data_IF_173594567597
#
_entry.id   IF_173594567597
#
_cell.length_a   1.000
_cell.length_b   1.000
_cell.length_c   1.000
_cell.angle_alpha   90.00
_cell.angle_beta   90.00
_cell.angle_gamma   90.00
#
_symmetry.space_group_name_H-M   'P 1'
#
loop_
_entity.id
_entity.type
_entity.pdbx_description
1 polymer ?
#
# COMPACT_ATOMS: atom_id res chain seq x y z
N UNK A 1 24.73 9.65 -15.15
CA UNK A 1 24.78 9.73 -13.58
C UNK A 1 23.94 8.69 -12.53
N UNK A 2 23.95 7.42 -12.87
CA UNK A 2 23.04 6.76 -12.19
C UNK A 2 22.80 6.26 -10.81
N UNK A 3 21.58 7.21 -10.47
CA UNK A 3 21.27 7.60 -8.74
C UNK A 3 22.03 7.53 -8.35
N UNK A 4 22.71 8.25 -8.24
CA UNK A 4 23.77 8.84 -7.11
C UNK A 4 23.86 9.87 -6.11
N UNK A 5 23.31 9.78 -4.90
CA UNK A 5 23.05 10.92 -4.02
C UNK A 5 24.09 11.51 -3.31
N UNK A 6 23.97 12.52 -3.17
CA UNK A 6 25.59 13.35 -2.62
C UNK A 6 25.25 13.06 -0.49
N UNK A 7 26.42 12.83 -0.41
CA UNK A 7 26.53 12.49 1.28
C UNK A 7 28.04 13.08 1.62
N UNK A 8 27.76 13.39 2.78
CA UNK A 8 28.67 13.98 3.44
C UNK A 8 28.61 14.18 5.12
N UNK A 9 29.65 13.40 5.72
CA UNK A 9 29.56 12.11 6.52
C UNK A 9 29.10 13.01 8.09
N UNK A 10 29.23 14.56 7.79
CA UNK A 10 28.82 15.37 9.13
C UNK A 10 27.21 15.31 9.33
N UNK A 11 26.49 15.56 7.80
CA UNK A 11 24.69 15.37 7.98
C UNK A 11 24.64 14.05 8.51
N UNK A 12 25.41 12.62 8.18
CA UNK A 12 24.93 11.30 8.92
C UNK A 12 25.01 11.62 10.00
N UNK A 13 26.70 11.96 10.90
CA UNK A 13 26.63 11.87 12.61
C UNK A 13 25.60 12.72 12.72
N UNK A 14 25.24 13.72 12.54
CA UNK A 14 24.10 14.72 13.19
C UNK A 14 22.89 13.87 12.99
N UNK A 15 22.13 13.13 12.24
CA UNK A 15 21.42 12.47 12.17
C UNK A 15 21.40 11.31 13.20
N UNK A 16 22.26 10.19 12.82
CA UNK A 16 22.33 9.45 13.95
C UNK A 16 22.70 9.61 15.28
N UNK A 17 23.37 11.02 15.88
CA UNK A 17 23.31 10.88 17.27
C UNK A 17 21.86 11.66 17.65
N UNK A 18 21.07 12.14 16.80
CA UNK A 18 19.50 12.60 17.22
C UNK A 18 18.87 11.18 17.41
N UNK A 19 19.11 10.14 16.78
CA UNK A 19 18.52 8.58 16.47
C UNK A 19 19.05 7.54 17.94
N UNK A 20 20.13 8.00 18.10
CA UNK A 20 20.48 7.06 19.22
C UNK A 20 20.26 7.89 20.55
N UNK A 21 19.80 8.84 20.54
CA UNK A 21 19.36 10.08 21.55
C UNK A 21 17.63 9.18 21.70
N UNK A 22 16.88 9.61 20.97
CA UNK A 22 15.69 8.91 21.02
C UNK A 22 15.32 7.17 21.70
N UNK A 23 16.19 6.34 20.79
CA UNK A 23 16.36 4.83 20.57
C UNK A 23 17.23 4.82 22.47
N UNK A 24 17.93 5.78 23.14
CA UNK A 24 18.23 5.48 24.48
C UNK A 24 16.74 6.33 25.18
N UNK A 25 16.44 6.86 25.10
CA UNK A 25 15.02 7.13 26.10
C UNK A 25 14.12 6.52 25.55
N UNK A 26 13.69 5.24 25.04
CA UNK A 26 12.29 4.60 24.45
C UNK A 26 13.33 3.04 25.12
N UNK A 27 14.50 2.66 24.89
CA UNK A 27 15.10 1.46 25.87
C UNK A 27 14.93 1.96 27.24
N UNK A 28 15.25 2.73 27.62
CA UNK A 28 15.40 3.42 29.27
C UNK A 28 13.46 3.02 29.98
N UNK A 29 12.61 3.48 28.91
CA UNK A 29 11.02 3.62 29.25
C UNK A 29 10.46 2.31 29.25
N UNK A 30 10.93 1.42 28.51
CA UNK A 30 10.35 0.39 28.21
C UNK A 30 10.70 -0.94 29.75
N UNK A 31 12.47 -0.60 29.90
CA UNK A 31 12.87 -1.17 31.23
C UNK A 31 11.99 0.03 32.99
N UNK A 32 10.99 0.61 32.02
CA UNK A 32 10.39 1.29 33.88
C UNK A 32 11.33 2.57 34.52
N UNK A 33 12.22 2.99 33.61
CA UNK A 33 12.84 4.06 33.81
C UNK A 33 12.93 5.30 32.80
N UNK A 34 12.80 6.72 33.78
CA UNK A 34 12.52 7.82 32.62
C UNK A 34 13.71 9.04 32.60
N UNK A 35 14.05 8.99 31.14
CA UNK A 35 15.62 9.85 31.36
C UNK A 35 15.29 10.90 30.13
N UNK A 36 13.96 11.06 30.01
CA UNK A 36 13.59 12.40 29.08
C UNK A 36 12.18 11.46 28.29
N UNK A 37 11.94 12.54 27.73
CA UNK A 37 10.40 12.82 26.76
C UNK A 37 10.90 11.90 25.63
N UNK A 38 10.08 11.46 24.89
CA UNK A 38 10.64 10.84 23.57
C UNK A 38 10.17 12.54 22.37
N UNK A 39 10.92 12.35 21.82
CA UNK A 39 10.67 13.79 20.93
C UNK A 39 9.76 14.12 20.23
N UNK A 40 8.88 15.55 20.51
CA UNK A 40 7.69 15.79 20.07
C UNK A 40 7.71 17.50 19.71
N UNK A 41 7.33 17.58 18.13
CA UNK A 41 7.38 16.48 17.28
C UNK A 41 7.81 15.30 16.81
N UNK A 42 7.82 14.28 16.29
CA UNK A 42 8.20 13.15 15.94
C UNK A 42 9.23 13.59 14.78
N UNK A 43 8.94 14.47 13.98
CA UNK A 43 9.87 14.51 12.65
C UNK A 43 10.60 15.56 13.09
N UNK A 44 12.00 15.53 12.48
CA UNK A 44 13.01 16.78 12.31
C UNK A 44 13.61 16.10 11.44
N UNK A 45 13.67 17.86 10.50
CA UNK A 45 14.70 18.05 9.20
C UNK A 45 15.78 18.95 9.70
N UNK A 46 16.98 18.68 9.07
CA UNK A 46 18.46 19.08 9.32
C UNK A 46 18.45 19.61 7.95
N UNK A 47 18.54 20.30 8.06
CA UNK A 47 18.98 21.14 6.57
C UNK A 47 21.04 21.38 6.65
N UNK A 48 21.74 20.40 6.25
CA UNK A 48 23.08 20.63 6.40
C UNK A 48 23.63 21.74 5.73
N UNK A 49 23.08 22.70 4.80
CA UNK A 49 23.64 23.84 4.13
C UNK A 49 23.51 25.05 5.20
N UNK A 50 22.94 25.23 6.17
CA UNK A 50 22.32 26.22 7.12
C UNK A 50 22.73 25.62 8.37
N UNK A 51 22.49 24.62 8.74
CA UNK A 51 22.67 23.73 9.75
C UNK A 51 21.30 24.00 11.04
N UNK A 52 20.41 24.32 10.13
CA UNK A 52 19.19 24.19 10.81
C UNK A 52 18.57 23.55 10.65
N UNK A 53 17.12 22.95 12.25
CA UNK A 53 16.48 22.04 12.43
C UNK A 53 15.03 22.50 12.80
N UNK A 54 14.14 21.82 11.82
CA UNK A 54 12.71 22.02 11.52
C UNK A 54 11.86 20.63 11.73
N UNK A 55 10.74 21.24 12.86
CA UNK A 55 10.34 20.04 13.42
C UNK A 55 9.03 20.11 12.64
N UNK A 56 8.86 19.19 12.33
CA UNK A 56 7.47 18.77 11.56
C UNK A 56 6.70 17.72 12.27
N UNK A 57 4.78 18.56 12.44
CA UNK A 57 4.00 18.14 12.82
C UNK A 57 3.43 16.78 12.08
N UNK A 58 3.53 15.63 11.87
CA UNK A 58 3.39 14.65 11.02
C UNK A 58 2.13 13.57 11.73
N UNK A 59 1.15 14.01 11.66
CA UNK A 59 -0.16 13.46 11.95
C UNK A 59 -0.36 11.76 11.49
N UNK A 60 -0.79 11.10 12.36
CA UNK A 60 -1.17 9.47 11.88
C UNK A 60 -2.35 9.98 10.56
N UNK A 61 -2.38 9.58 9.63
CA UNK A 61 -3.47 9.15 9.14
C UNK A 61 -4.02 7.91 9.11
N UNK A 62 -5.72 7.92 9.60
CA UNK A 62 -6.53 6.63 9.49
C UNK A 62 -6.61 6.04 8.44
N UNK A 63 -6.51 6.73 6.89
CA UNK A 63 -7.01 6.17 6.56
C UNK A 63 -5.23 5.89 5.22
N UNK A 64 -4.33 5.87 6.05
CA UNK A 64 -2.79 4.97 5.70
C UNK A 64 -3.19 3.56 5.67
N UNK A 65 -2.90 3.40 4.54
CA UNK A 65 -2.75 1.64 4.15
C UNK A 65 -2.10 0.59 4.83
N UNK A 66 -0.82 1.25 5.68
CA UNK A 66 0.02 0.69 6.63
C UNK A 66 -0.51 0.14 8.19
N UNK A 67 -1.04 1.68 8.64
CA UNK A 67 -1.14 1.85 10.12
C UNK A 67 -2.25 2.56 10.00
N UNK A 68 -3.31 2.97 9.24
CA UNK A 68 -4.60 3.39 9.41
C UNK A 68 -5.40 2.30 9.87
N UNK A 69 -6.51 1.92 10.64
CA UNK A 69 -7.67 1.10 10.99
C UNK A 69 -8.77 0.81 10.29
N UNK A 70 -7.96 0.46 8.55
CA UNK A 70 -8.71 -0.08 7.74
C UNK A 70 -9.25 -1.42 7.90
N UNK A 71 -10.72 -1.04 8.45
CA UNK A 71 -11.38 -2.95 8.73
C UNK A 71 -12.06 -3.18 7.24
N UNK A 72 -11.38 -4.40 6.76
CA UNK A 72 -12.42 -5.12 5.61
C UNK A 72 -11.28 -4.81 4.31
N UNK A 73 -10.60 -4.05 4.27
CA UNK A 73 -9.20 -3.95 3.21
C UNK A 73 -8.43 -5.13 3.29
N UNK A 74 -7.78 -6.34 2.35
CA UNK A 74 -7.18 -6.68 1.79
C UNK A 74 -5.96 -6.64 0.94
N UNK A 75 -4.91 -6.54 0.98
CA UNK A 75 -3.80 -6.06 0.04
C UNK A 75 -3.05 -7.70 -0.87
N UNK A 76 -3.19 -8.08 -1.80
CA UNK A 76 -2.65 -8.97 -2.22
C UNK A 76 -1.83 -9.15 -3.30
N UNK A 77 -0.72 -9.57 -3.59
CA UNK A 77 0.52 -8.85 -4.63
C UNK A 77 0.12 -10.23 -5.22
N UNK A 78 -0.24 -10.15 -6.90
CA UNK A 78 -0.52 -11.58 -7.46
C UNK A 78 0.26 -11.37 -9.02
N UNK A 79 1.27 -12.24 -9.49
CA UNK A 79 1.89 -12.54 -10.36
C UNK A 79 1.42 -12.91 -11.20
N UNK A 80 0.82 -12.69 -12.45
CA UNK A 80 0.13 -12.56 -13.97
C UNK A 80 1.29 -12.64 -14.74
N UNK A 81 1.00 -13.58 -15.96
CA UNK A 81 1.81 -13.91 -17.37
C UNK A 81 1.19 -12.18 -18.09
N UNK A 82 2.01 -12.23 -18.91
CA UNK A 82 1.97 -10.70 -19.83
C UNK A 82 0.78 -10.73 -20.54
N UNK A 83 0.11 -12.12 -21.33
CA UNK A 83 -0.77 -12.31 -22.08
C UNK A 83 -1.76 -12.72 -21.09
N UNK A 84 -2.09 -12.34 -19.68
CA UNK A 84 -3.10 -12.74 -18.95
C UNK A 84 -4.56 -11.86 -19.51
N UNK A 85 -5.77 -12.31 -19.04
CA UNK A 85 -7.03 -12.10 -19.22
C UNK A 85 -7.52 -11.44 -17.74
N UNK A 86 -8.55 -10.96 -17.78
CA UNK A 86 -9.00 -10.80 -16.63
C UNK A 86 -9.78 -11.90 -15.69
N UNK A 87 -10.16 -12.90 -16.28
CA UNK A 87 -10.37 -14.35 -16.27
C UNK A 87 -9.20 -14.70 -15.15
N UNK A 88 -7.88 -14.77 -15.56
CA UNK A 88 -6.88 -14.94 -14.63
C UNK A 88 -6.86 -14.40 -13.27
N UNK A 89 -6.96 -13.45 -13.09
CA UNK A 89 -6.94 -12.63 -11.95
C UNK A 89 -7.90 -13.29 -11.07
N UNK A 90 -8.96 -14.13 -10.93
CA UNK A 90 -9.87 -14.89 -10.43
C UNK A 90 -9.05 -15.96 -9.77
N UNK A 91 -8.21 -16.46 -10.91
CA UNK A 91 -7.66 -17.77 -10.86
C UNK A 91 -6.69 -17.71 -9.96
N UNK A 92 -5.75 -16.49 -10.30
CA UNK A 92 -4.70 -16.05 -9.39
C UNK A 92 -4.71 -15.84 -8.15
N UNK A 93 -5.93 -15.57 -7.90
CA UNK A 93 -6.68 -15.18 -6.19
C UNK A 93 -6.99 -16.12 -5.96
N UNK A 94 -7.91 -17.64 -6.67
CA UNK A 94 -8.00 -18.77 -5.95
C UNK A 94 -6.92 -19.37 -5.29
N UNK A 95 -5.12 -19.59 -6.48
CA UNK A 95 -4.37 -19.90 -6.05
C UNK A 95 -3.70 -19.45 -4.92
N UNK A 96 -4.19 -17.96 -4.75
CA UNK A 96 -4.15 -17.42 -3.44
C UNK A 96 -4.59 -17.29 -1.78
N UNK A 97 -5.54 -18.61 -1.99
CA UNK A 97 -6.40 -19.10 -1.37
C UNK A 97 -7.63 -18.22 -0.68
N UNK A 98 -7.83 -17.21 -2.01
CA UNK A 98 -9.04 -16.76 -1.96
C UNK A 98 -10.26 -17.12 -2.95
N UNK A 99 -11.11 -17.66 -2.11
CA UNK A 99 -12.20 -18.23 -3.43
C UNK A 99 -12.74 -17.09 -3.68
N UNK A 100 -13.13 -16.04 -4.64
CA UNK A 100 -13.78 -15.30 -4.94
C UNK A 100 -14.94 -15.57 -6.19
N UNK A 101 -15.83 -15.47 -6.07
CA UNK A 101 -16.77 -15.77 -7.49
C UNK A 101 -17.07 -14.52 -8.35
N UNK A 102 -16.40 -14.87 -9.68
CA UNK A 102 -16.61 -13.67 -10.49
C UNK A 102 -18.23 -13.19 -10.46
N UNK A 103 -18.98 -14.15 -10.31
CA UNK A 103 -20.31 -13.75 -10.47
C UNK A 103 -20.80 -12.35 -9.05
N UNK A 104 -20.12 -12.58 -8.56
CA UNK A 104 -20.60 -11.94 -7.41
C UNK A 104 -19.38 -10.33 -7.08
N UNK A 105 -18.25 -10.33 -8.34
CA UNK A 105 -17.01 -9.19 -7.29
C UNK A 105 -16.90 -8.28 -8.57
N UNK A 106 -16.55 -6.89 -8.53
CA UNK A 106 -16.39 -5.86 -9.83
C UNK A 106 -14.70 -5.78 -9.28
N UNK A 107 -14.29 -5.72 -10.56
CA UNK A 107 -12.80 -5.03 -10.74
C UNK A 107 -12.68 -3.40 -11.10
N UNK A 108 -12.29 -2.78 -10.35
CA UNK A 108 -12.57 -1.26 -10.73
C UNK A 108 -10.57 -0.51 -10.92
N UNK A 109 -10.41 0.29 -11.38
CA UNK A 109 -9.02 1.30 -11.26
C UNK A 109 -9.27 2.08 -9.97
N UNK A 110 -8.55 2.14 -8.80
CA UNK A 110 -8.97 2.95 -7.68
C UNK A 110 -8.44 4.50 -7.78
N UNK A 111 -7.85 4.62 -9.07
CA UNK A 111 -7.42 6.25 -9.33
C UNK A 111 -8.13 6.48 -10.42
N UNK A 112 -8.54 5.98 -11.18
CA UNK A 112 -9.58 6.61 -12.56
C UNK A 112 -11.49 6.16 -12.16
N UNK A 113 -11.55 5.18 -11.19
CA UNK A 113 -12.72 5.22 -11.27
C UNK A 113 -13.26 3.88 -12.49
N UNK A 114 -12.80 3.81 -13.99
CA UNK A 114 -12.69 2.61 -14.32
C UNK A 114 -13.12 1.94 -14.10
N UNK A 115 -14.00 0.92 -14.68
CA UNK A 115 -14.72 -0.97 -14.29
C UNK A 115 -14.14 -1.53 -15.20
N UNK A 116 -13.17 -2.91 -14.84
CA UNK A 116 -13.19 -3.43 -15.82
C UNK A 116 -13.48 -4.52 -15.75
N UNK A 117 -14.62 -4.83 -14.87
CA UNK A 117 -14.83 -6.35 -14.50
C UNK A 117 -16.22 -5.71 -13.88
N UNK A 118 -16.99 -5.92 -14.48
CA UNK A 118 -18.82 -5.88 -13.45
C UNK A 118 -19.62 -6.86 -14.34
N UNK A 119 -19.63 -8.21 -13.06
CA UNK A 119 -20.85 -9.06 -13.75
C UNK A 119 -22.35 -9.07 -13.89
N UNK A 120 -22.85 -8.09 -13.49
CA UNK A 120 -24.18 -6.77 -13.93
C UNK A 120 -24.34 -6.35 -15.04
N UNK A 121 -23.48 -5.96 -15.67
CA UNK A 121 -22.85 -4.94 -17.83
C UNK A 121 -22.72 -6.21 -18.16
N UNK A 122 -23.86 -6.34 -19.10
CA UNK A 122 -23.41 -7.39 -20.11
C UNK A 122 -22.26 -6.84 -20.96
N UNK A 123 -21.53 -5.52 -21.28
CA UNK A 123 -20.54 -5.17 -21.96
C UNK A 123 -19.56 -5.51 -21.62
N UNK A 124 -19.01 -5.49 -19.82
CA UNK A 124 -17.87 -5.73 -19.31
C UNK A 124 -17.67 -6.95 -18.42
N UNK A 125 -18.91 -8.27 -18.88
CA UNK A 125 -18.83 -9.31 -18.46
C UNK A 125 -18.07 -11.01 -19.72
N UNK A 126 -16.90 -9.88 -19.95
CA UNK A 126 -16.27 -10.59 -21.35
C UNK A 126 -14.27 -11.01 -20.29
N UNK A 127 -14.61 -12.22 -20.21
CA UNK A 127 -13.47 -12.56 -19.51
C UNK A 127 -11.85 -12.98 -19.96
N UNK A 128 -12.36 -12.76 -21.42
CA UNK A 128 -11.23 -13.08 -22.56
C UNK A 128 -10.13 -11.91 -22.64
N UNK A 129 -11.07 -10.92 -21.92
CA UNK A 129 -10.36 -8.93 -22.03
C UNK A 129 -9.11 -9.22 -21.61
N UNK A 130 -7.67 -8.75 -22.42
CA UNK A 130 -6.19 -9.14 -21.87
C UNK A 130 -5.97 -8.08 -20.41
N UNK A 131 -5.65 -8.00 -20.12
CA UNK A 131 -4.83 -6.96 -18.87
C UNK A 131 -4.14 -6.17 -19.29
N UNK A 132 -3.22 -5.93 -20.92
CA UNK A 132 -2.95 -5.31 -21.52
C UNK A 132 -3.60 -4.09 -22.07
N UNK A 133 -4.67 -4.73 -22.89
CA UNK A 133 -5.89 -3.91 -23.38
C UNK A 133 -6.58 -2.70 -22.72
N UNK A 134 -6.59 -3.36 -21.15
CA UNK A 134 -7.30 -2.13 -20.40
C UNK A 134 -6.19 -1.31 -20.00
N UNK A 135 -5.18 -0.67 -20.50
CA UNK A 135 -4.00 -0.34 -20.41
C UNK A 135 -3.51 -0.33 -19.08
N UNK A 136 -4.04 -1.55 -17.99
CA UNK A 136 -2.90 -2.32 -16.78
C UNK A 136 -1.04 -2.41 -17.37
N UNK A 137 -0.52 -0.92 -15.89
CA UNK A 137 0.58 -1.61 -16.23
C UNK A 137 1.25 -2.66 -14.94
N UNK A 138 2.47 -3.21 -15.02
CA UNK A 138 2.97 -3.74 -13.81
C UNK A 138 3.19 -2.90 -12.66
N UNK A 139 3.05 -3.12 -11.57
CA UNK A 139 2.82 -2.21 -10.22
C UNK A 139 1.40 -1.34 -10.06
N UNK A 140 0.76 -1.64 -11.33
CA UNK A 140 -0.64 -1.05 -11.18
C UNK A 140 -1.49 -1.67 -9.77
N UNK A 141 -2.50 -0.73 -9.27
CA UNK A 141 -3.17 -1.15 -8.10
C UNK A 141 -4.77 -1.13 -8.85
N UNK A 142 -5.32 -2.26 -9.07
CA UNK A 142 -6.66 -2.91 -9.14
C UNK A 142 -7.53 -2.92 -7.61
N UNK A 143 -8.99 -2.46 -8.04
CA UNK A 143 -9.78 -2.88 -6.17
C UNK A 143 -10.55 -3.72 -6.90
N UNK A 144 -10.64 -5.22 -6.16
CA UNK A 144 -11.90 -5.76 -6.26
C UNK A 144 -12.95 -5.51 -5.39
N UNK A 145 -14.24 -5.00 -5.23
CA UNK A 145 -15.22 -4.92 -4.16
C UNK A 145 -16.34 -6.02 -4.66
N UNK A 146 -17.01 -6.10 -3.57
CA UNK A 146 -17.90 -7.47 -4.03
C UNK A 146 -19.13 -6.66 -4.17
N UNK A 147 -20.12 -7.48 -4.64
CA UNK A 147 -21.08 -6.96 -5.25
C UNK A 147 -22.13 -8.66 -4.66
N UNK A 148 -23.69 -7.75 -4.83
CA UNK A 148 -24.89 -8.65 -4.29
C UNK A 148 -24.73 -9.65 -2.75
N UNK A 149 -24.64 -10.50 -2.85
CA UNK A 149 -24.81 -11.59 -1.48
C UNK A 149 -22.96 -11.31 -0.72
N UNK A 150 -22.37 -11.24 -1.66
CA UNK A 150 -20.95 -10.86 -1.79
C UNK A 150 -20.54 -9.98 -0.46
N UNK A 151 -21.40 -9.24 -0.46
CA UNK A 151 -21.77 -7.52 0.12
C UNK A 151 -21.67 -7.72 1.96
N UNK A 152 -22.94 -9.23 1.97
CA UNK A 152 -23.44 -9.04 3.22
C UNK A 152 -22.58 -9.79 4.02
N UNK A 153 -22.08 -10.80 3.37
CA UNK A 153 -21.28 -12.12 3.69
C UNK A 153 -19.92 -12.02 3.91
N UNK A 154 -18.92 -11.00 3.24
CA UNK A 154 -17.25 -11.37 2.98
C UNK A 154 -17.37 -10.35 4.28
N UNK A 155 -16.34 -10.89 4.89
CA UNK A 155 -15.45 -10.12 6.42
C UNK A 155 -14.59 -9.13 5.33
N UNK A 156 -14.24 -9.35 4.08
CA UNK A 156 -13.39 -8.73 3.67
C UNK A 156 -14.44 -7.99 2.32
N UNK A 157 -14.43 -6.36 2.86
CA UNK A 157 -15.20 -5.46 1.67
C UNK A 157 -14.17 -4.91 0.64
N UNK A 158 -13.08 -5.39 0.47
CA UNK A 158 -12.24 -4.81 -0.92
C UNK A 158 -11.01 -5.80 -0.22
N UNK A 159 -10.29 -5.62 -2.01
CA UNK A 159 -9.14 -6.68 -1.86
C UNK A 159 -8.28 -5.43 -2.73
N UNK A 160 -7.31 -4.96 -2.15
CA UNK A 160 -6.27 -3.88 -3.29
C UNK A 160 -5.49 -5.06 -3.68
N UNK A 161 -5.43 -5.31 -5.23
CA UNK A 161 -4.45 -6.49 -6.27
C UNK A 161 -3.49 -5.27 -6.43
N UNK A 162 -1.84 -5.93 -6.13
CA UNK A 162 -0.79 -5.57 -6.99
C UNK A 162 -0.87 -6.09 -8.14
N UNK A 163 -0.59 -6.26 -9.51
CA UNK A 163 -0.72 -7.13 -10.29
C UNK A 163 0.89 -6.23 -10.68
N UNK A 164 1.52 -7.68 -10.87
CA UNK A 164 3.20 -7.72 -11.28
C UNK A 164 3.20 -8.26 -12.60
N UNK A 165 3.75 -8.47 -13.70
CA UNK A 165 3.79 -8.84 -14.98
C UNK A 165 5.31 -9.61 -14.60
N UNK A 166 5.07 -11.03 -15.15
CA UNK A 166 6.25 -11.55 -15.44
C UNK A 166 6.25 -11.96 -17.53
#
# INVERSE_FOLDING_TARGET
>A
LGNKIAAIQTVSSIISSIESQEALKLLFRINGRNIGDPMDPPYVNYNGVYGQFDHLLVLKRDDCLACGKIEGEENVQLVVPFDADVGYIFKAMEISEHKLDPDLWMITNPMTKEIYWNPYMPSLKDPNIKLTSLKIKSNDIITLSPLGKALAESEIKKYNVVIAFM
#
